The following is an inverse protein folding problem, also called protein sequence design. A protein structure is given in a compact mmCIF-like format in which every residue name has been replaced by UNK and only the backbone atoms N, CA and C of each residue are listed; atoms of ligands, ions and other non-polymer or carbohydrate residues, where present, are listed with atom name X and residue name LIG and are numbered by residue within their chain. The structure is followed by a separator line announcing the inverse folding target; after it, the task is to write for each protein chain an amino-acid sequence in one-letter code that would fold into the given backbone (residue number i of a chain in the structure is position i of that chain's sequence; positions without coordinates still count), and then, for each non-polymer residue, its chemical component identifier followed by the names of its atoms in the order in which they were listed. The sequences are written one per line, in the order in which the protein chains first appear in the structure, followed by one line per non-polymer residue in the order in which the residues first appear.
data_IF_473614804124
#
_entry.id   IF_473614804124
#
_cell.length_a   1.000
_cell.length_b   1.000
_cell.length_c   1.000
_cell.angle_alpha   90.00
_cell.angle_beta   90.00
_cell.angle_gamma   90.00
#
_symmetry.space_group_name_H-M   'P 1'
#
loop_
_entity.id
_entity.type
_entity.pdbx_description
1 polymer ?
#
# COMPACT_ATOMS: atom_id res chain seq x y z
N UNK A 1 -29.52 -38.11 -11.25
CA UNK A 1 -28.01 -37.94 -10.49
C UNK A 1 -26.84 -37.59 -11.36
N UNK A 2 -26.47 -37.94 -11.98
CA UNK A 2 -24.99 -37.99 -12.82
C UNK A 2 -25.02 -36.41 -13.38
N UNK A 3 -26.04 -35.53 -14.11
CA UNK A 3 -26.40 -34.20 -14.24
C UNK A 3 -26.24 -33.67 -13.63
N UNK A 4 -26.82 -33.78 -12.04
CA UNK A 4 -26.90 -32.67 -11.21
C UNK A 4 -25.47 -32.66 -10.61
N UNK A 5 -24.68 -34.11 -10.23
CA UNK A 5 -23.26 -33.76 -9.98
C UNK A 5 -22.27 -32.68 -10.81
N UNK A 6 -22.98 -33.18 -12.13
CA UNK A 6 -21.69 -32.35 -13.29
C UNK A 6 -22.44 -30.95 -13.24
N UNK A 7 -23.23 -30.22 -12.68
CA UNK A 7 -24.15 -28.72 -12.29
C UNK A 7 -23.65 -28.70 -11.00
N UNK A 8 -23.19 -29.39 -10.42
CA UNK A 8 -22.12 -29.09 -8.74
C UNK A 8 -20.70 -28.46 -8.65
N UNK A 9 -20.26 -29.54 -9.96
CA UNK A 9 -19.01 -29.30 -10.02
C UNK A 9 -18.56 -28.30 -10.68
N UNK A 10 -19.46 -27.77 -11.95
CA UNK A 10 -19.60 -26.52 -12.51
C UNK A 10 -19.55 -25.17 -11.80
N UNK A 11 -20.62 -25.41 -10.83
CA UNK A 11 -20.80 -24.24 -10.13
C UNK A 11 -19.44 -23.76 -8.22
N UNK A 12 -19.26 -24.98 -8.56
CA UNK A 12 -18.00 -25.21 -7.35
C UNK A 12 -16.94 -24.04 -8.55
N UNK A 13 -16.45 -25.03 -9.40
CA UNK A 13 -15.55 -24.39 -10.92
C UNK A 13 -15.60 -23.19 -10.87
N UNK A 14 -16.94 -22.68 -11.27
CA UNK A 14 -17.59 -20.88 -11.42
C UNK A 14 -17.21 -20.36 -10.10
N UNK A 15 -17.86 -21.16 -8.73
CA UNK A 15 -17.29 -20.24 -7.65
C UNK A 15 -16.00 -20.08 -7.69
N UNK A 16 -15.17 -21.01 -7.54
CA UNK A 16 -13.34 -21.28 -7.39
C UNK A 16 -12.57 -19.95 -8.17
N UNK A 17 -13.18 -19.52 -9.31
CA UNK A 17 -12.92 -18.95 -10.80
C UNK A 17 -13.20 -17.58 -10.37
N UNK A 18 -13.69 -17.30 -8.69
CA UNK A 18 -14.17 -15.54 -8.55
C UNK A 18 -12.72 -15.00 -8.14
N UNK A 19 -11.92 -14.40 -9.25
CA UNK A 19 -11.34 -13.55 -9.42
C UNK A 19 -9.91 -13.43 -8.33
N UNK A 20 -8.90 -13.97 -9.33
CA UNK A 20 -7.48 -13.60 -9.37
C UNK A 20 -7.54 -11.85 -10.19
N UNK A 21 -7.96 -10.72 -9.35
CA UNK A 21 -8.04 -9.60 -9.58
C UNK A 21 -6.40 -8.65 -9.07
N UNK A 22 -5.82 -7.96 -10.01
CA UNK A 22 -4.79 -6.87 -9.11
C UNK A 22 -5.18 -6.18 -8.97
N UNK A 23 -5.33 -5.30 -7.52
CA UNK A 23 -5.91 -3.75 -7.22
C UNK A 23 -4.01 -2.92 -7.85
N UNK A 24 -5.06 -1.98 -8.92
CA UNK A 24 -3.79 -0.96 -9.10
C UNK A 24 -4.11 0.22 -8.01
N UNK A 25 -3.09 1.02 -7.56
CA UNK A 25 -3.13 2.25 -7.30
C UNK A 25 -2.19 3.47 -7.81
N UNK A 26 -2.76 4.31 -8.37
CA UNK A 26 -2.19 5.62 -8.71
C UNK A 26 -1.61 6.97 -8.05
N UNK A 27 -1.38 7.60 -7.48
CA UNK A 27 -1.00 8.81 -7.17
C UNK A 27 -0.39 9.64 -8.32
N UNK A 28 -1.20 11.00 -8.56
CA UNK A 28 -0.62 12.13 -8.62
C UNK A 28 0.25 13.48 -7.97
N UNK A 29 -1.27 14.25 -7.27
CA UNK A 29 -0.75 15.15 -6.76
C UNK A 29 -0.71 14.91 -4.59
N UNK A 30 -1.10 13.87 -4.49
CA UNK A 30 -1.09 13.26 -3.31
C UNK A 30 -0.65 12.25 -2.31
N UNK A 31 -0.30 12.19 -1.49
CA UNK A 31 0.18 10.96 -1.13
C UNK A 31 -1.31 9.77 -0.03
N UNK A 32 -0.73 8.75 -0.73
CA UNK A 32 -1.29 7.63 -0.28
C UNK A 32 -0.95 6.83 0.80
N UNK A 33 -1.53 5.90 1.82
CA UNK A 33 -0.84 5.09 2.60
C UNK A 33 -2.38 2.77 1.92
N UNK A 34 -1.40 2.50 2.40
CA UNK A 34 -2.42 1.68 1.39
C UNK A 34 -1.63 0.38 2.20
N UNK A 35 -2.94 -0.27 3.14
CA UNK A 35 -3.22 -1.73 3.76
C UNK A 35 -2.86 -3.06 3.34
N UNK A 36 -2.04 -3.28 3.04
CA UNK A 36 -1.87 -4.59 1.95
C UNK A 36 -2.77 -6.09 3.32
N UNK A 37 -2.97 -6.70 1.96
CA UNK A 37 -3.76 -8.41 2.77
C UNK A 37 -3.06 -9.08 3.95
N UNK A 38 -1.54 -8.83 3.38
CA UNK A 38 -0.60 -9.75 5.05
C UNK A 38 0.02 -8.65 6.03
N UNK A 39 -0.91 -7.75 6.21
CA UNK A 39 -0.65 -6.83 7.42
C UNK A 39 0.45 -5.40 7.41
N UNK A 40 0.75 -5.60 5.63
CA UNK A 40 1.85 -5.08 5.74
C UNK A 40 1.54 -3.07 5.23
N UNK A 41 2.10 -2.34 5.13
CA UNK A 41 1.94 -0.97 5.18
C UNK A 41 2.86 -0.14 3.67
N UNK A 42 1.86 0.02 2.59
CA UNK A 42 3.03 0.96 1.76
C UNK A 42 2.50 2.33 1.55
N UNK A 43 3.20 3.07 1.99
CA UNK A 43 3.27 4.71 1.71
C UNK A 43 3.65 5.02 0.68
N UNK A 44 2.74 5.68 -0.24
CA UNK A 44 2.96 5.70 -1.61
C UNK A 44 3.13 7.32 -1.67
N UNK A 45 4.21 8.27 -1.93
CA UNK A 45 4.06 9.34 -2.33
C UNK A 45 3.55 9.70 -3.75
N UNK A 46 3.45 11.29 -4.18
CA UNK A 46 3.23 11.64 -5.57
C UNK A 46 3.96 10.75 -6.83
N UNK A 47 3.31 10.84 -7.74
CA UNK A 47 3.67 10.10 -8.70
C UNK A 47 4.29 8.76 -8.86
N UNK A 48 3.59 7.85 -7.77
CA UNK A 48 3.66 6.96 -7.60
C UNK A 48 2.49 6.00 -7.63
N UNK A 49 3.48 4.79 -8.69
CA UNK A 49 2.08 3.44 -8.51
C UNK A 49 1.95 2.29 -7.85
N UNK A 50 1.16 1.47 -7.61
CA UNK A 50 1.10 0.32 -7.20
C UNK A 50 0.26 -0.71 -7.74
N UNK A 51 0.80 -1.71 -8.00
CA UNK A 51 -0.43 -2.85 -8.19
C UNK A 51 0.18 -4.26 -7.70
N UNK A 52 -0.75 -5.52 -7.00
CA UNK A 52 -0.40 -6.42 -6.39
C UNK A 52 -1.95 -7.22 -6.37
N UNK A 53 -1.94 -8.80 -6.75
CA UNK A 53 -3.36 -9.16 -6.31
C UNK A 53 -3.74 -9.35 -5.56
N UNK A 54 -5.05 -9.05 -5.10
CA UNK A 54 -6.04 -9.03 -4.19
C UNK A 54 -5.85 -9.88 -2.69
N UNK A 55 -5.53 -11.21 -3.35
CA UNK A 55 -5.76 -12.44 -2.33
C UNK A 55 -3.85 -12.39 -1.88
N UNK A 56 -3.10 -11.88 -1.94
CA UNK A 56 -1.98 -11.59 -1.87
C UNK A 56 -1.14 -13.32 -1.74
N UNK A 57 -1.95 -14.67 -2.65
CA UNK A 57 -1.44 -15.42 -3.19
C UNK A 57 0.17 -15.93 -2.86
N UNK A 58 0.75 -14.71 -3.31
CA UNK A 58 2.26 -14.80 -3.67
C UNK A 58 2.20 -12.83 -2.95
N UNK A 59 3.10 -12.55 -1.84
CA UNK A 59 3.50 -11.51 -1.28
C UNK A 59 4.38 -10.60 -2.75
N UNK A 60 4.01 -10.53 -3.65
CA UNK A 60 4.39 -10.21 -4.53
C UNK A 60 3.76 -8.10 -5.18
N UNK A 61 4.44 -7.47 -5.12
CA UNK A 61 4.28 -6.05 -5.74
C UNK A 61 4.49 -5.36 -6.69
N UNK A 62 4.15 -4.68 -7.34
CA UNK A 62 4.42 -3.89 -8.93
C UNK A 62 4.76 -2.84 -8.28
N UNK A 63 5.89 -2.05 -8.66
CA UNK A 63 5.64 -0.73 -7.81
C UNK A 63 6.60 0.28 -9.35
N UNK A 64 6.44 1.87 -9.65
CA UNK A 64 6.95 2.86 -10.00
C UNK A 64 6.59 4.10 -9.09
N UNK A 65 8.11 4.59 -9.26
CA UNK A 65 7.69 5.73 -7.99
C UNK A 65 7.99 5.42 -6.97
N UNK A 66 8.23 6.49 -6.16
CA UNK A 66 8.55 6.66 -4.26
C UNK A 66 7.67 5.77 -3.91
N UNK A 67 7.98 4.68 -3.04
CA UNK A 67 6.97 3.76 -1.51
C UNK A 67 8.31 3.63 -0.59
N UNK A 68 7.57 3.81 0.38
CA UNK A 68 8.17 3.65 2.17
C UNK A 68 7.09 1.92 2.16
N UNK A 69 8.00 1.11 2.38
CA UNK A 69 7.50 -0.06 3.00
C UNK A 69 7.65 -0.24 4.16
N UNK A 70 6.95 -0.83 5.24
CA UNK A 70 6.60 -1.18 6.15
C UNK A 70 6.33 -3.10 6.18
N UNK A 71 6.93 -3.80 6.22
CA UNK A 71 6.50 -4.92 5.87
C UNK A 71 6.50 -5.95 7.06
N UNK A 72 5.29 -6.88 7.21
CA UNK A 72 4.87 -7.39 8.63
C UNK A 72 6.21 -8.39 8.26
N UNK A 73 6.83 -9.08 9.43
CA UNK A 73 7.39 -10.04 9.33
C UNK A 73 6.70 -11.26 9.01
N UNK A 74 7.31 -12.31 7.97
CA UNK A 74 6.93 -13.71 7.42
C UNK A 74 7.29 -14.21 6.95
N UNK A 75 7.19 -15.61 6.60
CA UNK A 75 8.04 -17.03 6.10
C UNK A 75 8.46 -16.50 4.93
N UNK A 76 6.87 -16.55 4.16
CA UNK A 76 7.41 -16.41 2.89
C UNK A 76 7.42 -14.85 2.03
N UNK A 77 8.63 -14.44 1.60
CA UNK A 77 9.37 -13.40 1.05
C UNK A 77 8.02 -12.39 0.44
N UNK A 78 8.87 -11.39 0.76
CA UNK A 78 7.72 -10.31 -0.10
C UNK A 78 8.30 -9.53 -0.91
N UNK A 79 8.09 -9.57 -2.00
CA UNK A 79 8.84 -9.08 -3.10
C UNK A 79 7.97 -7.97 -3.95
N UNK A 80 8.95 -7.03 -4.16
CA UNK A 80 8.73 -5.77 -4.77
C UNK A 80 9.07 -6.24 -5.86
N UNK A 81 8.52 -5.57 -7.28
CA UNK A 81 9.18 -5.86 -8.06
C UNK A 81 8.96 -4.04 -9.32
N UNK A 82 10.39 -4.20 -9.43
CA UNK A 82 9.88 -2.72 -10.25
C UNK A 82 10.47 -2.58 -12.12
N UNK A 83 10.65 -2.24 -12.73
CA UNK A 83 11.33 -1.69 -14.33
C UNK A 83 12.58 -2.35 -14.14
N UNK A 84 13.64 -2.55 -13.47
CA UNK A 84 15.12 -2.65 -13.13
C UNK A 84 15.53 -3.61 -12.57
N UNK A 85 14.22 -4.27 -11.51
CA UNK A 85 14.81 -5.45 -10.56
C UNK A 85 13.99 -5.76 -9.34
N UNK A 86 14.43 -6.70 -8.99
CA UNK A 86 13.44 -7.02 -7.61
C UNK A 86 14.25 -7.43 -6.49
N UNK A 87 13.19 -6.80 -5.27
CA UNK A 87 13.80 -6.61 -4.13
C UNK A 87 13.25 -7.55 -3.46
N UNK A 88 13.61 -8.33 -2.13
CA UNK A 88 13.15 -9.53 -1.64
C UNK A 88 13.57 -9.23 -0.04
N UNK A 89 12.44 -9.57 0.85
CA UNK A 89 12.40 -9.03 1.83
C UNK A 89 11.77 -10.05 3.18
N UNK A 90 11.94 -10.82 4.07
CA UNK A 90 11.08 -11.48 4.82
C UNK A 90 10.01 -10.37 6.41
N UNK A 91 10.51 -9.07 6.64
CA UNK A 91 10.15 -8.33 7.61
C UNK A 91 10.69 -7.38 7.47
N UNK A 92 10.70 -6.03 6.67
CA UNK A 92 11.99 -4.96 6.66
C UNK A 92 11.20 -3.69 6.69
N UNK A 93 11.40 -2.44 6.92
CA UNK A 93 11.35 -1.13 6.61
C UNK A 93 11.97 -0.41 5.89
N UNK A 94 11.41 -0.36 4.57
CA UNK A 94 12.76 0.17 3.41
C UNK A 94 12.33 1.31 2.44
N UNK A 95 12.76 2.36 2.04
CA UNK A 95 11.72 2.57 0.96
C UNK A 95 12.70 2.35 -0.64
N UNK A 96 11.80 2.35 -1.66
CA UNK A 96 12.20 2.26 -3.27
C UNK A 96 11.69 3.33 -3.59
N UNK A 97 13.06 3.77 -4.16
CA UNK A 97 12.54 4.76 -5.58
C UNK A 97 12.89 4.28 -6.89
N UNK A 98 11.86 3.80 -7.67
CA UNK A 98 11.93 3.40 -9.56
C UNK A 98 11.56 4.18 -10.46
N UNK A 99 12.79 4.69 -11.21
CA UNK A 99 12.17 5.28 -12.19
C UNK A 99 12.60 5.07 -13.72
N UNK A 100 12.22 5.37 -14.83
CA UNK A 100 12.67 5.05 -16.39
C UNK A 100 14.11 4.32 -16.17
N UNK A 101 14.94 4.66 -15.55
CA UNK A 101 16.77 4.06 -15.61
C UNK A 101 17.17 4.37 -14.21
N UNK A 102 16.62 4.48 -13.16
CA UNK A 102 17.16 4.34 -11.66
C UNK A 102 16.14 3.51 -11.09
N UNK A 103 17.07 2.93 -9.98
CA UNK A 103 16.56 2.26 -8.38
C UNK A 103 17.91 2.33 -7.90
N UNK A 104 16.73 3.01 -6.53
CA UNK A 104 17.52 3.44 -5.08
C UNK A 104 16.57 2.76 -4.31
N UNK A 105 17.22 1.85 -3.35
CA UNK A 105 16.65 1.53 -2.02
C UNK A 105 17.29 1.70 -0.47
N UNK A 106 16.62 2.51 0.15
CA UNK A 106 17.33 2.21 1.53
C UNK A 106 16.42 1.66 3.04
N UNK A 107 17.52 1.23 3.74
CA UNK A 107 16.74 -0.24 4.64
C UNK A 107 16.90 0.90 5.91
N UNK A 108 15.80 0.80 6.29
CA UNK A 108 15.54 1.54 8.04
C UNK A 108 16.19 0.18 8.93
N UNK A 109 15.20 -0.79 8.98
CA UNK A 109 14.67 -1.98 9.77
C UNK A 109 14.98 -3.02 8.84
N UNK A 110 16.16 -4.50 9.27
CA UNK A 110 15.87 -5.49 8.80
C UNK A 110 16.61 -6.04 7.53
N UNK A 111 16.96 -6.63 6.49
CA UNK A 111 17.73 -6.24 5.51
C UNK A 111 16.87 -6.46 4.29
N UNK A 112 17.43 -6.44 2.69
CA UNK A 112 16.78 -6.75 1.57
C UNK A 112 18.11 -7.15 0.81
N UNK A 113 17.60 -8.27 -0.03
CA UNK A 113 18.02 -8.49 -1.15
C UNK A 113 17.64 -7.96 -2.35
N UNK A 114 18.52 -7.14 -3.17
CA UNK A 114 18.40 -6.35 -3.98
C UNK A 114 18.62 -7.73 -5.59
N UNK A 115 18.03 -7.44 -6.59
CA UNK A 115 18.35 -8.48 -7.50
C UNK A 115 18.33 -7.50 -9.01
N UNK A 116 19.21 -7.23 -9.63
CA UNK A 116 19.33 -6.34 -10.95
C UNK A 116 20.05 -6.94 -11.90
N UNK A 117 19.46 -7.05 -12.83
CA UNK A 117 20.37 -8.13 -13.67
C UNK A 117 20.78 -9.49 -13.55
N UNK A 118 22.04 -9.75 -13.94
CA UNK A 118 22.86 -11.09 -13.50
C UNK A 118 22.94 -10.32 -11.58
N UNK A 119 23.18 -9.44 -11.04
CA UNK A 119 23.84 -9.06 -10.22
C UNK A 119 22.95 -9.42 -8.84
N UNK A 120 22.85 -9.54 -7.97
CA UNK A 120 22.54 -9.77 -6.33
C UNK A 120 23.00 -9.09 -5.37
N UNK A 121 22.74 -8.13 -4.59
CA UNK A 121 23.33 -7.50 -3.79
C UNK A 121 22.23 -7.50 -2.44
N UNK A 122 22.95 -8.05 -0.70
CA UNK A 122 22.44 -8.02 0.58
C UNK A 122 23.03 -6.10 0.71
N UNK A 123 21.31 -5.74 1.07
CA UNK A 123 21.52 -4.33 1.65
C UNK A 123 21.34 -4.70 3.11
N UNK A 124 22.03 -4.12 4.01
CA UNK A 124 21.71 -4.30 5.67
C UNK A 124 21.03 -2.78 5.82
N UNK A 125 20.63 -2.79 7.27
CA UNK A 125 20.18 -1.69 8.05
C UNK A 125 20.96 -0.31 8.05
N UNK A 126 20.60 0.71 7.95
CA UNK A 126 21.40 1.99 7.88
C UNK A 126 22.21 1.88 5.82
N UNK A 127 22.03 1.04 5.20
CA UNK A 127 22.09 1.22 4.12
C UNK A 127 21.48 1.84 2.65
N UNK A 128 22.18 2.39 1.76
CA UNK A 128 21.35 2.82 0.60
C UNK A 128 21.91 1.87 -0.23
N UNK A 129 21.41 1.33 -1.49
CA UNK A 129 21.66 1.02 -2.50
C UNK A 129 21.30 1.90 -3.72
N UNK A 130 22.24 2.14 -5.06
CA UNK A 130 21.68 2.98 -5.95
C UNK A 130 22.02 1.67 -7.42
N UNK A 131 21.32 2.20 -8.03
CA UNK A 131 21.26 1.54 -9.76
C UNK A 131 21.23 2.22 -10.85
N UNK A 132 21.91 2.52 -11.89
CA UNK A 132 21.52 3.49 -13.12
C UNK A 132 22.20 2.17 -13.99
N UNK A 133 20.96 2.33 -14.79
CA UNK A 133 21.33 1.61 -16.24
C UNK A 133 22.85 1.83 -16.92
N UNK A 134 22.27 2.84 -17.44
CA UNK A 134 23.28 3.37 -18.43
C UNK A 134 25.15 3.95 -17.32
N UNK A 135 25.44 3.43 -16.15
CA UNK A 135 26.14 3.69 -15.21
C UNK A 135 27.29 2.42 -14.92
N UNK A 136 26.53 1.16 -15.92
CA UNK A 136 27.06 0.19 -14.92
C UNK A 136 28.14 -0.51 -13.59
N UNK A 137 26.78 -0.35 -12.82
CA UNK A 137 27.06 -0.62 -11.64
C UNK A 137 25.83 -0.20 -10.67
N UNK A 138 26.11 -1.40 -9.41
CA UNK A 138 25.59 -0.94 -8.01
C UNK A 138 26.36 -0.08 -7.23
N UNK A 139 26.02 1.17 -6.66
CA UNK A 139 26.77 1.62 -5.70
C UNK A 139 26.04 1.41 -4.45
N UNK A 140 26.55 1.14 -3.37
CA UNK A 140 26.06 1.35 -2.20
C UNK A 140 26.88 2.74 -0.74
N UNK A 141 25.90 3.19 -0.48
CA UNK A 141 26.23 4.02 0.83
C UNK A 141 25.77 4.37 2.11
N UNK A 142 26.17 5.15 3.04
CA UNK A 142 24.65 4.99 3.73
C UNK A 142 23.55 5.83 3.26
N UNK A 143 22.72 5.50 4.16
CA UNK A 143 20.90 5.94 3.54
C UNK A 143 20.84 7.51 4.49
N UNK A 144 20.28 8.07 3.93
CA UNK A 144 19.72 9.64 4.42
C UNK A 144 18.59 10.12 4.94
N UNK A 145 17.62 8.56 4.39
CA UNK A 145 16.20 8.46 5.24
C UNK A 145 15.47 9.58 4.64
N UNK A 146 15.57 10.39 3.45
CA UNK A 146 14.88 11.64 3.10
C UNK A 146 13.62 11.40 2.86
N UNK A 147 13.18 10.06 2.57
CA UNK A 147 11.73 10.20 2.99
C UNK A 147 10.87 10.03 3.90
N UNK A 148 11.50 10.40 4.57
CA UNK A 148 10.70 10.33 6.07
C UNK A 148 10.18 12.02 6.35
N UNK A 149 10.68 13.15 5.42
CA UNK A 149 10.39 14.51 5.64
C UNK A 149 8.83 14.23 5.00
N UNK A 150 8.69 13.74 4.00
CA UNK A 150 7.21 13.12 2.84
C UNK A 150 6.26 12.30 4.14
N UNK A 151 6.90 11.75 4.43
CA UNK A 151 5.94 10.78 5.52
C UNK A 151 5.81 11.92 6.55
N UNK A 152 6.37 12.56 7.01
CA UNK A 152 6.03 13.54 8.09
C UNK A 152 5.21 14.43 7.97
N UNK A 153 5.16 14.94 6.80
CA UNK A 153 3.83 15.71 5.98
C UNK A 153 2.66 15.41 5.54
N UNK A 154 3.08 14.12 5.38
CA UNK A 154 1.62 13.11 5.08
C UNK A 154 0.82 12.98 6.32
N UNK A 155 1.60 12.68 7.54
CA UNK A 155 1.16 12.42 9.08
C UNK A 155 0.57 13.31 9.13
N UNK A 156 1.31 14.78 8.85
CA UNK A 156 0.61 16.22 9.37
C UNK A 156 -0.64 16.12 8.50
N UNK A 157 -0.69 16.02 7.31
CA UNK A 157 -2.00 16.19 6.45
C UNK A 157 -3.05 15.38 7.28
N UNK A 158 -2.94 14.22 7.15
CA UNK A 158 -4.01 12.65 7.86
C UNK A 158 -4.54 13.74 9.38
N UNK A 159 -3.41 14.16 10.54
CA UNK A 159 -3.80 14.63 11.70
C UNK A 159 -4.72 15.88 11.46
N UNK A 160 -4.83 16.96 10.57
CA UNK A 160 -5.37 17.83 10.12
C UNK A 160 -6.82 17.57 9.72
N UNK A 161 -6.97 16.64 9.22
CA UNK A 161 -8.05 15.83 8.07
C UNK A 161 -9.05 15.02 9.24
N UNK A 162 -8.20 14.72 10.33
CA UNK A 162 -8.93 13.51 11.49
C UNK A 162 -9.59 15.43 11.94
N UNK A 163 -9.29 15.78 12.74
CA UNK A 163 -9.78 16.81 13.29
C UNK A 163 -10.77 17.72 12.76
N UNK A 164 -10.89 17.70 11.30
CA UNK A 164 -11.84 18.42 10.32
C UNK A 164 -12.95 17.22 10.51
N UNK A 165 -12.86 16.25 10.27
CA UNK A 165 -13.72 15.55 9.87
C UNK A 165 -14.62 14.90 11.03
N UNK A 166 -13.58 14.97 12.49
CA UNK A 166 -14.24 14.56 13.64
C UNK A 166 -15.25 16.20 14.30
N UNK A 167 -14.70 17.22 13.72
CA UNK A 167 -15.72 18.69 13.92
C UNK A 167 -16.91 18.49 13.44
N UNK A 168 -16.75 18.07 11.92
CA UNK A 168 -18.04 17.95 11.15
C UNK A 168 -18.53 17.05 11.62
N UNK A 169 -18.65 15.76 11.80
CA UNK A 169 -19.25 14.55 12.70
C UNK A 169 -20.03 15.15 13.87
N UNK A 170 -19.41 16.04 14.73
CA UNK A 170 -20.12 16.63 15.85
C UNK A 170 -20.92 17.62 15.46
N UNK A 171 -21.31 17.99 14.71
CA UNK A 171 -22.05 19.21 13.87
C UNK A 171 -23.25 18.11 13.34
N UNK A 172 -22.90 17.23 12.51
CA UNK A 172 -23.60 16.45 11.97
C UNK A 172 -24.94 15.46 13.13
N UNK A 173 -24.17 15.17 14.01
CA UNK A 173 -24.97 14.92 15.52
C UNK A 173 -25.59 15.62 15.88
N UNK A 174 -25.24 17.17 16.35
CA UNK A 174 -26.18 17.96 16.92
C UNK A 174 -27.44 18.29 16.27
N UNK A 175 -27.43 18.72 14.66
CA UNK A 175 -28.25 18.70 13.66
C UNK A 175 -29.45 16.85 13.51
N UNK A 176 -28.91 16.09 13.68
CA UNK A 176 -30.03 15.36 13.64
C UNK A 176 -30.81 15.38 15.01
N UNK A 177 -29.91 15.43 16.16
CA UNK A 177 -30.86 15.02 17.30
C UNK A 177 -32.04 16.40 17.00
N UNK A 178 -31.54 17.50 16.66
CA UNK A 178 -32.12 18.59 16.92
C UNK A 178 -33.22 18.65 15.93
N UNK A 179 -32.89 17.85 14.60
CA UNK A 179 -34.50 17.51 13.41
C UNK A 179 -35.25 16.28 14.17
N UNK A 180 -34.90 15.32 15.13
CA UNK A 180 -35.57 14.35 15.62
C UNK A 180 -36.59 14.95 16.69
N UNK A 181 -36.15 15.75 17.37
CA UNK A 181 -37.03 16.59 18.12
C UNK A 181 -37.80 17.64 18.00
N UNK A 182 -38.05 18.28 16.82
CA UNK A 182 -38.62 19.00 15.62
C UNK A 182 -39.69 17.82 15.60
N UNK A 183 -39.57 16.89 14.93
CA UNK A 183 -40.48 15.96 14.26
C UNK A 183 -41.05 15.29 15.34
N UNK A 184 -40.50 14.81 16.50
CA UNK A 184 -41.32 14.84 17.87
C UNK A 184 -42.64 15.73 17.93
N UNK A 185 -42.27 16.96 17.89
CA UNK A 185 -42.58 17.71 18.43
C UNK A 185 -44.56 18.17 17.46
N UNK A 186 -43.52 18.22 15.97
CA UNK A 186 -44.71 17.91 15.00
C UNK A 186 -45.77 16.65 14.78
N UNK A 187 -45.37 15.60 15.23
CA UNK A 187 -45.99 14.33 15.29
C UNK A 187 -47.10 14.38 16.46
N UNK A 188 -46.72 15.29 17.86
CA UNK A 188 -47.68 15.17 18.70
C UNK A 188 -48.85 16.41 18.47
N UNK A 189 -48.18 17.22 17.94
CA UNK A 189 -49.80 18.51 17.63
C UNK A 189 -50.51 17.47 16.41
N UNK A 190 -50.28 16.95 15.39
CA UNK A 190 -50.98 15.69 14.50
C UNK A 190 -51.93 14.90 15.23
N UNK A 191 -51.68 14.45 16.59
CA UNK A 191 -52.60 13.54 17.43
C UNK A 191 -53.45 13.93 18.44
N UNK A 192 -53.30 15.41 18.25
CA UNK A 192 -54.59 16.66 18.89
C UNK A 192 -55.45 17.18 17.97
#
# INVERSE_FOLDING_TARGET
MKNLMLLSIVIVLILFSCSNSNIKISTTDSFQIIDLPDGSKAYLNKNSSLEYNKNFEQRVVTQNGEIFYSVTKGESPFIVKTNKGEIKVLGTEFNVKSSKDRLEVEVERGSVELKVNKLIKKVNKGQKVFFKEFKNGIKTSKAEFKHKNWIKNLNKELKHLSKEINKSSKHLKKDTKKIGESLKKEFKKLKE
#
